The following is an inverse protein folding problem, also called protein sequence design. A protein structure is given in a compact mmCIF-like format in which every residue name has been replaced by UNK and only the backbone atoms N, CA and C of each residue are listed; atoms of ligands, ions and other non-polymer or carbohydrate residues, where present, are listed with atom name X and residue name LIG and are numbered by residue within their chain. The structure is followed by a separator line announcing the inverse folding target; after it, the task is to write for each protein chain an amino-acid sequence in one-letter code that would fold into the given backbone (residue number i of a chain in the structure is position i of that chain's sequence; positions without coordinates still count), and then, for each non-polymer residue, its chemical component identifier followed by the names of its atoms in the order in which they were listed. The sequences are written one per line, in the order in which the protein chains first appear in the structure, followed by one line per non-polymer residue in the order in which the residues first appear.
data_IF_558685546597
#
_entry.id   IF_558685546597
#
_cell.length_a   1.000
_cell.length_b   1.000
_cell.length_c   1.000
_cell.angle_alpha   90.00
_cell.angle_beta   90.00
_cell.angle_gamma   90.00
#
_symmetry.space_group_name_H-M   'P 1'
#
loop_
_entity.id
_entity.type
_entity.pdbx_description
1 polymer ?
#
# COMPACT_ATOMS: atom_id res chain seq x y z
N UNK A 1 -8.39 0.39 4.58
CA UNK A 1 -8.70 0.18 5.84
C UNK A 1 -8.30 -0.90 6.69
N UNK A 2 -7.66 -2.05 6.15
CA UNK A 2 -7.58 -3.33 6.12
C UNK A 2 -5.68 -3.40 6.94
N UNK A 3 -4.62 -2.26 7.22
CA UNK A 3 -3.21 -3.09 6.89
C UNK A 3 -2.97 -3.19 8.73
N UNK A 4 -4.21 -2.65 9.54
CA UNK A 4 -3.75 -3.27 10.96
C UNK A 4 -4.55 -4.47 10.86
N UNK A 5 -5.33 -5.04 10.17
CA UNK A 5 -6.05 -6.57 10.35
C UNK A 5 -5.17 -7.71 9.87
N UNK A 6 -5.03 -7.26 8.80
CA UNK A 6 -3.65 -8.16 8.25
C UNK A 6 -2.32 -8.36 8.63
N UNK A 7 -1.57 -7.37 9.56
CA UNK A 7 -0.61 -7.12 10.35
C UNK A 7 -0.60 -7.94 11.25
N UNK A 8 -1.81 -7.56 11.81
CA UNK A 8 -2.58 -8.53 13.15
C UNK A 8 -2.00 -10.58 13.16
N UNK A 9 -2.86 -10.52 12.14
CA UNK A 9 -3.24 -12.03 11.08
C UNK A 9 -1.61 -12.20 10.77
N UNK A 10 -0.87 -11.92 10.25
CA UNK A 10 0.36 -11.68 9.75
C UNK A 10 0.95 -12.97 11.05
N UNK A 11 1.46 -11.67 12.31
CA UNK A 11 1.80 -11.75 13.50
C UNK A 11 1.56 -13.05 14.16
N UNK A 12 -0.43 -13.23 14.45
CA UNK A 12 -0.82 -14.68 14.80
C UNK A 12 -0.44 -15.94 14.00
N UNK A 13 -0.08 -15.66 12.95
CA UNK A 13 0.07 -16.98 12.48
C UNK A 13 1.69 -17.49 12.12
N UNK A 14 2.54 -16.32 12.37
CA UNK A 14 3.92 -16.42 12.31
C UNK A 14 4.36 -16.19 10.59
N UNK A 15 3.59 -15.57 10.33
CA UNK A 15 4.28 -15.34 9.10
C UNK A 15 4.92 -13.85 8.50
N UNK A 16 5.45 -13.43 7.46
CA UNK A 16 6.74 -12.65 7.28
C UNK A 16 5.30 -11.87 6.62
N UNK A 17 5.32 -10.47 6.76
CA UNK A 17 4.12 -9.74 5.93
C UNK A 17 5.03 -8.56 5.84
N UNK A 18 4.97 -7.70 4.64
CA UNK A 18 5.05 -6.61 4.22
C UNK A 18 3.79 -6.64 3.49
N UNK A 19 3.59 -4.77 3.57
CA UNK A 19 2.66 -4.29 2.60
C UNK A 19 2.97 -2.72 2.45
N UNK A 20 2.83 -2.49 1.03
CA UNK A 20 3.00 -1.02 0.43
C UNK A 20 2.03 -0.40 0.00
N UNK A 21 1.80 1.08 0.17
CA UNK A 21 0.56 1.72 0.03
C UNK A 21 1.36 3.01 -0.60
N UNK A 22 0.67 3.21 -1.64
CA UNK A 22 0.48 4.51 -2.47
C UNK A 22 -0.68 5.18 -2.03
N UNK A 23 -0.50 6.62 -2.07
CA UNK A 23 -1.88 7.51 -1.69
C UNK A 23 -2.73 7.97 -3.04
N UNK A 24 -3.72 7.97 -3.04
CA UNK A 24 -4.79 7.99 -4.20
C UNK A 24 -5.61 9.72 -4.12
N UNK A 25 -5.43 10.01 -3.11
CA UNK A 25 -6.33 11.09 -2.40
C UNK A 25 -5.40 12.29 -1.59
N UNK A 26 -5.19 13.14 -1.85
CA UNK A 26 -4.36 14.27 -0.42
C UNK A 26 -4.87 14.61 0.53
N UNK A 27 -4.53 14.14 1.75
CA UNK A 27 -5.50 14.85 2.88
C UNK A 27 -4.69 15.91 3.17
N UNK A 28 -3.52 16.88 2.42
CA UNK A 28 -3.14 17.78 3.02
C UNK A 28 -3.77 18.80 2.52
N UNK A 29 -5.28 19.18 2.31
CA UNK A 29 -6.23 20.12 2.12
C UNK A 29 -7.56 19.29 2.04
N UNK A 30 -8.19 19.33 3.61
CA UNK A 30 -9.47 18.86 3.27
C UNK A 30 -10.47 19.44 2.87
N UNK A 31 -10.32 21.21 2.54
CA UNK A 31 -11.26 21.68 1.69
C UNK A 31 -11.00 21.50 -0.02
N UNK A 32 -9.88 21.09 -0.19
CA UNK A 32 -9.98 20.89 -1.79
C UNK A 32 -9.31 19.37 -1.62
N UNK A 33 -10.70 18.80 -2.38
CA UNK A 33 -9.91 17.21 -2.81
C UNK A 33 -8.91 17.46 -4.19
N UNK A 34 -8.12 16.63 -4.07
CA UNK A 34 -7.25 16.05 -4.84
C UNK A 34 -7.16 14.69 -5.07
N UNK A 35 -7.99 14.25 -6.10
CA UNK A 35 -8.32 12.32 -6.14
C UNK A 35 -7.02 12.00 -6.92
N UNK A 36 -5.85 13.35 -7.41
CA UNK A 36 -4.66 12.33 -7.93
C UNK A 36 -4.83 11.52 -8.73
N UNK A 37 -5.51 10.94 -9.73
CA UNK A 37 -6.10 10.06 -10.27
C UNK A 37 -6.43 8.52 -10.14
N UNK A 38 -6.34 8.80 -8.90
CA UNK A 38 -6.72 7.67 -7.71
C UNK A 38 -5.43 6.90 -7.92
N UNK A 39 -4.39 7.28 -7.82
CA UNK A 39 -2.71 6.70 -7.84
C UNK A 39 -2.88 5.27 -9.17
N UNK A 40 -3.30 6.48 -10.08
CA UNK A 40 -3.05 5.20 -11.13
C UNK A 40 -1.59 5.34 -11.73
N UNK A 41 -0.72 6.30 -11.36
CA UNK A 41 0.82 6.33 -12.08
C UNK A 41 1.54 5.42 -11.05
N UNK A 42 0.81 5.70 -9.91
CA UNK A 42 1.71 4.71 -8.69
C UNK A 42 1.74 3.51 -8.62
N UNK A 43 0.24 3.01 -9.01
CA UNK A 43 -0.22 1.47 -8.93
C UNK A 43 1.46 0.25 -9.37
N UNK A 44 1.27 0.81 -10.83
CA UNK A 44 1.95 0.03 -11.67
C UNK A 44 3.52 -0.15 -10.95
N UNK A 45 3.98 0.71 -10.34
CA UNK A 45 4.81 0.76 -9.52
C UNK A 45 5.30 0.22 -8.51
N UNK A 46 4.30 0.65 -7.64
CA UNK A 46 4.13 -0.42 -6.52
C UNK A 46 4.12 -2.05 -6.95
N UNK A 47 3.48 -2.43 -7.56
CA UNK A 47 3.16 -3.76 -8.06
C UNK A 47 4.68 -4.20 -8.48
N UNK A 48 5.04 -3.56 -9.18
CA UNK A 48 6.93 -4.27 -9.51
C UNK A 48 7.80 -3.86 -8.35
N UNK A 49 7.90 -3.07 -7.60
CA UNK A 49 8.71 -3.23 -6.14
C UNK A 49 7.73 -4.65 -5.53
N UNK A 50 6.65 -4.56 -5.18
CA UNK A 50 6.21 -5.98 -4.49
C UNK A 50 6.79 -6.73 -5.34
N UNK A 51 6.66 -7.01 -6.60
CA UNK A 51 7.41 -8.27 -7.26
C UNK A 51 9.08 -8.49 -6.93
N UNK A 52 9.45 -7.14 -7.25
CA UNK A 52 10.73 -7.73 -6.74
C UNK A 52 11.52 -7.98 -5.89
N UNK A 53 10.38 -7.15 -4.28
CA UNK A 53 10.64 -7.89 -3.39
C UNK A 53 10.65 -9.05 -2.93
N UNK A 54 9.46 -9.90 -3.49
CA UNK A 54 8.85 -11.67 -3.02
C UNK A 54 9.71 -12.31 -4.35
N UNK A 55 10.67 -11.65 -5.64
CA UNK A 55 11.44 -12.32 -5.69
C UNK A 55 12.89 -12.37 -5.41
N UNK A 56 13.33 -11.91 -4.32
CA UNK A 56 14.70 -11.75 -3.73
C UNK A 56 14.25 -12.20 -1.85
N UNK A 57 13.33 -12.99 -1.73
CA UNK A 57 13.31 -13.56 -0.85
C UNK A 57 13.23 -15.10 -0.68
#
# INVERSE_FOLDING_TARGET
MECASMAAVAAKRGAEFGQLLYTADSLANVKAHDDRDWGQASQAKALHICLRIIHNF
#
